data_IF_737572123495
#
_entry.id   IF_737572123495
#
_cell.length_a   1.000
_cell.length_b   1.000
_cell.length_c   1.000
_cell.angle_alpha   90.00
_cell.angle_beta   90.00
_cell.angle_gamma   90.00
#
_symmetry.space_group_name_H-M   'P 1'
#
loop_
_entity.id
_entity.type
_entity.pdbx_description
1 polymer ?
#
# COMPACT_ATOMS: atom_id res chain seq x y z
N UNK A 1 -23.76 -8.25 -9.57
CA UNK A 1 -22.84 -9.00 -10.41
C UNK A 1 -21.83 -8.17 -11.02
N UNK A 2 -20.49 -8.15 -10.27
CA UNK A 2 -19.16 -7.43 -11.12
C UNK A 2 -18.81 -8.19 -12.14
N UNK A 3 -18.20 -7.66 -13.08
CA UNK A 3 -18.20 -7.68 -14.38
C UNK A 3 -16.50 -8.54 -14.19
N UNK A 4 -15.59 -7.95 -13.35
CA UNK A 4 -14.17 -8.16 -12.92
C UNK A 4 -14.22 -8.75 -11.18
N UNK A 5 -13.44 -9.92 -11.35
CA UNK A 5 -13.08 -10.09 -9.91
C UNK A 5 -11.94 -9.24 -9.73
N UNK A 6 -11.23 -9.23 -10.32
CA UNK A 6 -10.10 -8.21 -9.98
C UNK A 6 -9.78 -7.17 -11.02
N UNK A 7 -8.87 -5.92 -10.52
CA UNK A 7 -8.31 -5.02 -11.21
C UNK A 7 -7.16 -5.07 -10.90
N UNK A 8 -6.26 -4.61 -11.75
CA UNK A 8 -4.85 -4.34 -11.52
C UNK A 8 -4.40 -3.19 -12.07
N UNK A 9 -3.95 -2.64 -11.22
CA UNK A 9 -3.36 -1.18 -10.99
C UNK A 9 -1.89 -1.21 -11.12
N UNK A 10 -0.86 -1.33 -11.85
CA UNK A 10 0.52 -1.09 -12.14
C UNK A 10 0.93 0.13 -12.51
N UNK A 11 2.02 0.61 -12.26
CA UNK A 11 2.77 1.76 -12.82
C UNK A 11 3.87 0.72 -13.82
N UNK A 12 4.07 1.45 -14.52
CA UNK A 12 5.59 1.44 -15.68
C UNK A 12 6.60 0.67 -15.13
N UNK A 13 6.37 0.60 -14.03
CA UNK A 13 7.94 0.03 -13.39
C UNK A 13 7.82 -1.52 -12.85
N UNK A 14 6.63 -2.23 -13.22
CA UNK A 14 6.94 -3.80 -13.47
C UNK A 14 7.23 -4.28 -14.41
N UNK A 15 8.37 -5.16 -14.27
CA UNK A 15 8.92 -5.92 -15.22
C UNK A 15 8.00 -7.14 -15.60
N UNK A 16 6.92 -7.36 -16.25
CA UNK A 16 6.34 -8.22 -17.01
C UNK A 16 6.75 -9.85 -17.44
N UNK A 17 7.97 -9.85 -17.59
CA UNK A 17 8.61 -10.61 -18.31
C UNK A 17 9.35 -11.37 -16.77
N UNK A 18 9.09 -11.15 -15.41
CA UNK A 18 9.75 -11.77 -14.06
C UNK A 18 8.21 -11.50 -13.19
N UNK A 19 6.99 -11.52 -13.76
CA UNK A 19 5.84 -11.61 -13.02
C UNK A 19 4.83 -12.91 -13.80
N UNK A 20 4.55 -13.68 -12.43
CA UNK A 20 3.70 -14.92 -12.75
C UNK A 20 2.47 -14.52 -12.23
N UNK A 21 1.12 -13.97 -13.41
CA UNK A 21 0.10 -13.85 -12.64
C UNK A 21 -0.97 -14.64 -12.38
N UNK A 22 -1.18 -16.20 -12.51
CA UNK A 22 -1.12 -17.61 -11.86
C UNK A 22 -0.90 -17.46 -10.39
N UNK A 23 0.29 -17.63 -9.66
CA UNK A 23 0.84 -17.44 -8.75
C UNK A 23 0.45 -16.47 -8.06
N UNK A 24 0.40 -15.24 -8.53
CA UNK A 24 -0.30 -14.38 -7.52
C UNK A 24 -1.73 -14.39 -6.99
N UNK A 25 -2.18 -14.38 -8.40
CA UNK A 25 -3.94 -14.77 -7.88
C UNK A 25 -4.05 -15.98 -6.97
N UNK A 26 -3.24 -17.05 -6.58
CA UNK A 26 -3.31 -18.14 -5.98
C UNK A 26 -3.19 -17.43 -4.67
N UNK A 27 -2.15 -16.95 -4.38
CA UNK A 27 -2.17 -16.58 -3.05
C UNK A 27 -3.40 -15.03 -2.68
N UNK A 28 -3.41 -14.24 -3.41
CA UNK A 28 -4.43 -13.15 -3.66
C UNK A 28 -5.79 -13.61 -3.32
N UNK A 29 -6.19 -14.96 -3.96
CA UNK A 29 -7.19 -15.87 -3.71
C UNK A 29 -7.31 -17.09 -2.01
N UNK A 30 -6.45 -17.35 -2.02
CA UNK A 30 -5.92 -18.13 -0.98
C UNK A 30 -6.30 -16.71 0.37
N UNK A 31 -5.56 -15.68 0.83
CA UNK A 31 -5.27 -15.01 1.40
C UNK A 31 -6.25 -13.84 1.85
N UNK A 32 -7.37 -13.83 0.54
CA UNK A 32 -8.64 -12.97 0.68
C UNK A 32 -7.84 -11.58 0.73
N UNK A 33 -6.94 -11.48 -0.14
CA UNK A 33 -6.64 -10.02 -0.13
C UNK A 33 -7.72 -8.98 -1.20
N UNK A 34 -8.42 -8.11 -0.99
CA UNK A 34 -9.08 -7.40 -1.39
C UNK A 34 -8.02 -5.72 -2.49
N UNK A 35 -6.93 -5.79 -1.51
CA UNK A 35 -5.93 -4.83 -2.50
C UNK A 35 -4.73 -5.41 -1.96
N UNK A 36 -3.56 -5.37 -3.30
CA UNK A 36 -2.36 -5.93 -3.05
C UNK A 36 -1.53 -5.42 -4.04
N UNK A 37 -0.27 -5.89 -3.84
CA UNK A 37 1.11 -5.04 -5.02
C UNK A 37 1.77 -6.45 -4.95
N UNK A 38 2.41 -7.03 -6.11
CA UNK A 38 3.84 -7.97 -6.04
C UNK A 38 5.21 -7.26 -5.13
N UNK A 39 5.81 -8.06 -4.32
CA UNK A 39 6.43 -7.30 -3.90
C UNK A 39 8.29 -7.14 -5.06
N UNK A 40 8.97 -5.90 -4.53
CA UNK A 40 9.62 -5.53 -5.36
C UNK A 40 11.15 -6.35 -5.18
N UNK A 41 11.84 -6.18 -6.20
CA UNK A 41 13.26 -7.42 -5.58
C UNK A 41 13.98 -5.97 -4.79
N UNK A 42 14.58 -6.70 -3.69
CA UNK A 42 16.25 -5.92 -2.95
C UNK A 42 16.70 -4.77 -3.87
N UNK A 43 17.34 -5.31 -4.61
CA UNK A 43 18.13 -4.89 -5.71
C UNK A 43 17.33 -3.34 -6.42
N UNK A 44 15.95 -3.56 -6.76
CA UNK A 44 15.06 -2.46 -7.10
C UNK A 44 15.08 -0.68 -6.12
N UNK A 45 14.78 0.26 -6.96
CA UNK A 45 14.59 1.43 -5.76
C UNK A 45 13.40 1.16 -4.94
N UNK A 46 13.34 0.49 -3.50
CA UNK A 46 12.68 0.75 -2.58
C UNK A 46 12.26 2.16 -1.68
N UNK A 47 10.92 2.33 -1.59
CA UNK A 47 10.93 3.83 -1.14
C UNK A 47 10.06 3.22 0.32
N UNK A 48 9.25 2.28 0.68
CA UNK A 48 8.72 1.75 1.66
C UNK A 48 9.19 0.01 2.17
N UNK A 49 9.77 -0.04 3.18
CA UNK A 49 10.25 -1.08 3.61
C UNK A 49 9.19 -2.33 3.43
N UNK A 50 8.11 -2.00 3.31
CA UNK A 50 6.73 -3.08 3.10
C UNK A 50 6.86 -3.87 1.93
N UNK A 51 7.11 -2.91 0.94
CA UNK A 51 7.20 -3.46 -0.44
C UNK A 51 8.18 -3.98 -0.56
N UNK A 52 9.09 -4.13 0.08
CA UNK A 52 10.93 -5.12 -0.36
C UNK A 52 10.25 -6.58 -0.20
N UNK A 53 10.78 -6.93 -0.84
CA UNK A 53 10.79 -8.58 -0.69
C UNK A 53 11.42 -9.23 0.68
N UNK A 54 10.79 -10.02 1.17
CA UNK A 54 11.06 -10.74 2.14
C UNK A 54 12.74 -11.02 2.40
N UNK A 55 13.24 -11.28 2.96
CA UNK A 55 14.75 -11.73 3.83
C UNK A 55 14.37 -13.54 3.47
N UNK A 56 13.25 -13.17 4.22
CA UNK A 56 12.77 -14.96 4.76
C UNK A 56 11.25 -14.65 4.50
N UNK A 57 11.05 -15.94 3.73
CA UNK A 57 9.67 -15.97 2.69
C UNK A 57 8.96 -16.08 3.92
N UNK A 58 7.51 -15.75 3.94
CA UNK A 58 6.55 -15.82 5.24
C UNK A 58 6.01 -17.29 4.67
N UNK A 59 5.37 -17.72 5.68
CA UNK A 59 4.49 -18.94 5.43
C UNK A 59 3.61 -18.87 4.62
N UNK A 60 2.96 -17.46 4.45
CA UNK A 60 1.84 -16.95 3.65
C UNK A 60 1.93 -16.57 2.60
N UNK A 61 3.33 -16.28 1.78
CA UNK A 61 3.84 -15.55 0.71
C UNK A 61 3.35 -14.11 0.56
N UNK A 62 2.43 -13.54 1.89
CA UNK A 62 2.67 -12.05 2.27
C UNK A 62 2.59 -11.18 3.13
N UNK A 63 3.40 -10.55 2.74
CA UNK A 63 3.68 -8.83 3.53
C UNK A 63 2.42 -7.95 4.27
N UNK A 64 2.12 -8.07 5.10
CA UNK A 64 1.24 -6.87 6.00
C UNK A 64 1.66 -6.11 6.55
N UNK A 65 2.63 -6.00 7.27
CA UNK A 65 3.33 -5.21 8.52
C UNK A 65 4.68 -5.02 8.22
N UNK A 66 5.53 -3.61 8.72
CA UNK A 66 6.67 -3.50 8.70
C UNK A 66 6.74 -3.57 10.11
N UNK A 67 7.92 -3.78 10.67
CA UNK A 67 8.21 -3.42 12.33
C UNK A 67 9.86 -2.50 12.32
N UNK A 68 9.70 -1.31 12.55
CA UNK A 68 11.11 -0.76 12.76
C UNK A 68 10.92 0.37 13.81
N UNK A 69 11.97 1.29 14.13
CA UNK A 69 11.71 2.31 15.20
C UNK A 69 10.44 3.03 14.99
N UNK A 70 9.64 3.35 13.34
CA UNK A 70 8.76 3.89 13.17
C UNK A 70 7.56 2.96 13.22
N UNK A 71 7.44 1.87 13.02
CA UNK A 71 6.65 1.04 13.35
C UNK A 71 6.44 -0.08 14.16
N UNK A 72 5.68 -0.11 15.47
CA UNK A 72 5.28 -1.13 16.59
C UNK A 72 4.42 -1.85 16.46
N UNK A 73 3.71 -2.37 17.40
CA UNK A 73 3.56 -3.79 17.11
C UNK A 73 1.56 -3.50 16.95
N UNK A 74 1.22 -2.66 17.33
CA UNK A 74 0.32 -1.55 17.34
C UNK A 74 -0.15 -0.52 16.59
N UNK A 75 0.53 -0.69 15.53
CA UNK A 75 0.67 1.00 14.40
C UNK A 75 -0.01 -0.35 13.01
N UNK A 76 -1.25 0.18 13.37
CA UNK A 76 -2.29 -0.62 12.21
C UNK A 76 -2.93 0.41 10.92
N UNK A 77 -1.64 1.83 11.06
CA UNK A 77 -2.06 2.55 10.10
C UNK A 77 -0.78 2.26 8.86
N UNK A 78 -0.92 3.11 7.64
CA UNK A 78 0.36 3.16 6.11
C UNK A 78 0.97 4.33 7.08
N UNK A 79 2.25 4.02 6.69
CA UNK A 79 3.29 2.41 5.64
C UNK A 79 2.96 1.08 6.35
N UNK A 80 2.81 1.36 8.10
CA UNK A 80 3.32 0.54 8.97
C UNK A 80 2.31 -1.10 8.81
N UNK A 81 1.64 -0.90 8.48
CA UNK A 81 0.19 -1.87 8.28
C UNK A 81 -1.16 -1.81 7.16
N UNK A 82 -1.36 -2.83 6.78
CA UNK A 82 -2.39 -3.05 5.84
C UNK A 82 -2.26 -1.82 4.31
N UNK A 83 -1.43 -1.70 3.74
CA UNK A 83 -0.85 -0.65 3.04
C UNK A 83 -0.27 -1.38 1.66
N UNK A 84 -0.12 -0.93 0.51
CA UNK A 84 0.63 -1.08 -0.56
C UNK A 84 0.56 0.17 -1.35
N UNK A 85 2.24 0.40 -1.74
CA UNK A 85 2.43 1.56 -2.75
C UNK A 85 1.96 1.08 -4.18
N UNK A 86 0.90 2.24 -4.47
CA UNK A 86 0.37 2.23 -5.71
C UNK A 86 0.56 3.75 -6.70
N UNK A 87 1.58 3.66 -7.58
CA UNK A 87 1.57 4.82 -8.04
C UNK A 87 0.59 4.54 -9.46
N UNK A 88 -0.74 6.00 -9.09
CA UNK A 88 -1.43 5.52 -10.24
C UNK A 88 -1.10 6.60 -11.52
N UNK A 89 -0.35 6.08 -12.29
CA UNK A 89 0.11 6.98 -13.30
C UNK A 89 -0.81 8.04 -13.84
N UNK A 90 -1.16 9.36 -13.65
CA UNK A 90 -2.13 10.21 -14.15
C UNK A 90 -0.95 11.32 -14.41
N UNK A 91 -1.94 12.04 -15.83
CA UNK A 91 -1.72 13.25 -16.22
C UNK A 91 -2.04 14.31 -15.21
N UNK A 92 -2.96 13.92 -13.96
CA UNK A 92 -3.09 14.80 -13.25
C UNK A 92 -1.80 14.52 -11.83
N UNK A 93 -0.98 15.32 -12.06
CA UNK A 93 0.14 15.51 -11.21
C UNK A 93 0.05 15.62 -9.43
N UNK A 94 -1.69 15.35 -8.78
CA UNK A 94 -2.41 15.40 -7.68
C UNK A 94 -2.42 14.25 -7.51
N UNK A 95 -2.22 12.80 -7.94
CA UNK A 95 -2.53 11.66 -7.44
C UNK A 95 -1.89 11.17 -6.33
N UNK A 96 -0.64 11.54 -6.13
CA UNK A 96 0.33 11.19 -4.90
C UNK A 96 -0.23 10.99 -3.64
N UNK A 97 -0.48 10.60 -2.64
CA UNK A 97 -1.18 10.07 -1.70
C UNK A 97 -2.41 9.18 -1.58
N UNK A 98 -2.56 9.17 -2.90
CA UNK A 98 -4.04 8.37 -3.17
C UNK A 98 -3.97 6.43 -2.57
N UNK A 99 -2.42 6.25 -2.69
CA UNK A 99 -2.31 4.85 -2.19
C UNK A 99 -2.16 4.83 -0.75
N UNK A 100 -2.12 5.87 -0.12
CA UNK A 100 -2.50 5.86 1.58
C UNK A 100 -3.78 5.78 1.61
N UNK A 101 -5.11 6.22 1.28
CA UNK A 101 -5.84 5.69 0.73
C UNK A 101 -6.81 4.89 0.23
N UNK A 102 -5.76 4.02 -0.89
CA UNK A 102 -6.55 2.70 -1.01
C UNK A 102 -7.24 1.98 -0.12
N UNK A 103 -6.29 1.62 1.18
CA UNK A 103 -6.68 1.11 1.93
C UNK A 103 -8.70 1.16 2.90
N UNK A 104 -8.76 2.24 2.58
CA UNK A 104 -10.49 2.87 2.89
C UNK A 104 -11.12 1.93 1.62
N UNK A 105 -10.74 1.22 0.27
CA UNK A 105 -11.70 0.59 -0.50
C UNK A 105 -11.77 -0.76 -0.02
N UNK A 106 -10.63 -1.34 1.07
CA UNK A 106 -10.99 -2.97 1.58
C UNK A 106 -12.06 -2.50 2.23
N UNK A 107 -12.62 -3.66 2.38
CA UNK A 107 -13.66 -4.10 3.62
C UNK A 107 -13.29 -4.32 4.86
N UNK A 108 -13.85 -4.33 5.33
CA UNK A 108 -13.22 -4.23 7.63
C UNK A 108 -11.78 -4.14 7.47
N UNK A 109 -11.42 -5.12 8.56
CA UNK A 109 -9.92 -4.97 8.90
C UNK A 109 -8.50 -4.71 7.79
N UNK A 110 -8.53 -4.18 6.94
CA UNK A 110 -7.10 -3.40 5.99
C UNK A 110 -6.00 -4.16 6.25
N UNK A 111 -5.27 -4.30 7.61
CA UNK A 111 -4.67 -5.12 8.17
C UNK A 111 -4.06 -6.47 8.04
N UNK A 112 -5.48 -7.20 7.79
CA UNK A 112 -6.03 -8.70 6.81
C UNK A 112 -6.12 -8.41 5.22
N UNK A 113 -6.88 -7.44 5.03
CA UNK A 113 -7.38 -7.81 3.48
C UNK A 113 -6.05 -7.05 2.10
N UNK A 114 -5.33 -6.28 3.18
CA UNK A 114 -4.36 -5.49 1.94
C UNK A 114 -2.89 -5.84 2.14
N UNK A 115 -2.53 -6.07 0.96
CA UNK A 115 -0.92 -6.94 2.11
C UNK A 115 -0.23 -6.78 0.53
N UNK A 116 0.89 -7.47 0.66
CA UNK A 116 2.12 -7.06 -0.27
C UNK A 116 2.46 -8.89 -0.82
N UNK A 117 1.94 -9.33 -1.94
CA UNK A 117 2.09 -10.98 -2.14
C UNK A 117 3.99 -11.19 -2.55
N UNK A 118 4.23 -11.93 -1.55
CA UNK A 118 6.13 -11.62 -1.75
C UNK A 118 5.77 -13.24 -2.56
N UNK A 119 5.58 -14.06 -3.39
CA UNK A 119 5.75 -14.82 -4.75
C UNK A 119 6.99 -15.04 -5.39
N UNK A 120 7.92 -15.60 -5.96
CA UNK A 120 9.01 -16.18 -6.08
C UNK A 120 10.04 -15.27 -7.28
N UNK A 121 8.65 -14.28 -7.70
CA UNK A 121 8.65 -14.28 -9.23
C UNK A 121 8.50 -12.55 -9.22
N UNK A 122 9.32 -11.65 -8.79
CA UNK A 122 9.75 -10.22 -8.16
C UNK A 122 10.18 -9.26 -9.58
N UNK A 123 9.30 -8.47 -10.21
CA UNK A 123 9.94 -7.55 -11.42
C UNK A 123 11.60 -7.24 -10.75
N UNK A 124 12.36 -6.60 -11.40
CA UNK A 124 13.30 -5.66 -11.21
C UNK A 124 13.03 -4.48 -11.41
N UNK A 125 13.41 -3.75 -10.76
CA UNK A 125 13.54 -2.16 -11.47
C UNK A 125 14.83 -1.81 -11.18
N UNK A 126 15.24 -1.37 -12.76
CA UNK A 126 16.67 -0.39 -12.57
C UNK A 126 16.66 0.76 -12.08
N UNK A 127 17.87 0.75 -10.98
CA UNK A 127 17.70 2.20 -10.31
C UNK A 127 18.10 3.47 -11.49
N UNK A 128 17.00 4.42 -11.56
CA UNK A 128 17.23 5.72 -11.75
C UNK A 128 17.87 6.64 -11.52
N UNK A 129 18.90 7.23 -12.05
CA UNK A 129 20.15 8.29 -11.92
C UNK A 129 19.13 9.75 -11.30
N UNK A 130 18.79 10.23 -10.35
CA UNK A 130 18.49 11.66 -11.00
C UNK A 130 17.25 11.90 -9.73
N UNK A 131 16.52 10.97 -8.53
CA UNK A 131 15.07 11.56 -8.27
C UNK A 131 15.49 12.36 -7.01
N UNK A 132 16.52 12.89 -6.62
CA UNK A 132 16.22 13.65 -4.87
C UNK A 132 14.90 14.86 -5.46
N UNK A 133 15.14 15.53 -6.55
CA UNK A 133 14.15 16.98 -7.09
C UNK A 133 12.63 15.43 -7.14
N UNK A 134 12.80 14.95 -7.40
CA UNK A 134 11.30 13.99 -7.34
C UNK A 134 11.12 13.60 -6.38
N UNK A 135 11.65 13.19 -4.89
CA UNK A 135 11.50 12.79 -3.92
C UNK A 135 11.08 13.95 -3.07
N UNK A 136 11.43 15.50 -3.13
CA UNK A 136 11.34 16.80 -2.92
C UNK A 136 9.93 17.15 -3.04
N UNK A 137 9.72 16.99 -4.68
CA UNK A 137 8.30 16.80 -5.17
C UNK A 137 6.81 16.42 -4.58
N UNK A 138 7.44 14.72 -4.71
CA UNK A 138 6.26 13.79 -3.85
C UNK A 138 6.15 14.08 -2.62
N UNK A 139 7.16 14.66 -1.53
CA UNK A 139 6.93 14.82 -0.15
C UNK A 139 6.08 16.22 -0.20
N UNK A 140 6.53 17.18 -0.79
CA UNK A 140 5.05 18.45 -0.84
C UNK A 140 3.91 18.05 -1.22
N UNK A 141 3.92 17.06 -2.45
CA UNK A 141 2.26 16.61 -2.92
C UNK A 141 1.71 16.14 -2.04
N UNK A 142 2.85 14.97 -1.77
CA UNK A 142 1.92 14.24 0.03
C UNK A 142 1.16 15.65 0.81
N UNK A 143 1.99 16.54 1.05
CA UNK A 143 1.58 17.52 2.22
C UNK A 143 0.21 18.34 1.98
N UNK A 144 0.11 18.33 0.39
CA UNK A 144 -0.95 19.44 -0.11
C UNK A 144 -2.05 17.95 0.14
N UNK A 145 -2.17 17.23 -0.35
CA UNK A 145 -2.85 16.07 -0.31
C UNK A 145 -3.54 15.38 0.65
N UNK A 146 -2.51 15.56 2.24
CA UNK A 146 -3.12 15.26 2.75
C UNK A 146 -4.07 16.51 3.80
N UNK A 147 -3.72 17.84 3.37
CA UNK A 147 -4.31 18.93 3.39
C UNK A 147 -5.67 18.91 2.74
N UNK A 148 -5.59 18.54 1.58
CA UNK A 148 -7.17 18.47 0.93
C UNK A 148 -8.06 17.43 1.37
N UNK A 149 -7.29 16.34 1.90
CA UNK A 149 -8.26 15.43 2.21
C UNK A 149 -8.42 15.45 3.50
N UNK A 150 -8.42 16.09 4.94
CA UNK A 150 -8.79 16.64 6.07
C UNK A 150 -9.34 17.51 5.64
N UNK A 151 -9.89 18.99 5.11
CA UNK A 151 -10.37 19.89 4.41
C UNK A 151 -11.95 19.00 4.08
N UNK A 152 -12.00 18.38 2.74
CA UNK A 152 -13.07 17.31 2.41
C UNK A 152 -13.37 16.65 3.14
N UNK A 153 -12.67 15.69 4.45
CA UNK A 153 -13.38 14.77 5.31
C UNK A 153 -13.92 15.64 6.50
N UNK A 154 -13.81 16.69 6.77
CA UNK A 154 -14.15 18.07 7.48
C UNK A 154 -15.48 18.18 7.07
N UNK A 155 -15.55 18.62 5.97
CA UNK A 155 -17.00 19.37 4.96
C UNK A 155 -17.89 18.50 5.24
N UNK A 156 -17.64 16.90 4.51
CA UNK A 156 -18.22 15.92 4.42
C UNK A 156 -18.93 15.66 5.94
N UNK A 157 -19.84 15.84 6.21
CA UNK A 157 -20.69 15.61 8.04
C UNK A 157 -21.08 13.91 7.79
N UNK A 158 -21.23 13.48 6.44
CA UNK A 158 -21.86 12.07 6.08
C UNK A 158 -20.90 10.90 6.01
N UNK A 159 -19.41 11.30 6.24
CA UNK A 159 -18.14 11.01 6.35
C UNK A 159 -18.06 9.90 7.17
N UNK A 160 -17.79 9.21 7.59
CA UNK A 160 -16.81 8.70 9.24
C UNK A 160 -15.38 7.84 8.60
N UNK A 161 -14.75 8.15 9.71
CA UNK A 161 -13.83 7.46 9.47
C UNK A 161 -13.66 6.04 9.79
N UNK A 162 -13.94 4.93 8.76
CA UNK A 162 -13.42 3.48 9.56
C UNK A 162 -12.37 2.83 10.50
N UNK A 163 -11.48 3.54 10.22
CA UNK A 163 -10.21 3.53 10.90
C UNK A 163 -9.64 4.58 11.51
N UNK A 164 -10.67 5.58 12.30
CA UNK A 164 -10.73 6.16 13.95
C UNK A 164 -10.35 5.73 14.63
N UNK A 165 -9.04 6.01 15.29
CA UNK A 165 -8.78 4.87 16.41
C UNK A 165 -9.84 5.30 17.85
N UNK A 166 -10.51 4.38 18.19
CA UNK A 166 -11.59 4.39 19.39
C UNK A 166 -10.54 5.10 20.05
N UNK A 167 -11.70 5.81 21.07
CA UNK A 167 -11.33 7.21 21.89
C UNK A 167 -10.99 5.93 23.27
N UNK A 168 -9.48 5.88 23.22
CA UNK A 168 -8.99 5.19 25.05
C UNK A 168 -10.02 5.36 25.73
N UNK A 169 -10.73 4.21 26.13
CA UNK A 169 -12.09 4.28 27.05
C UNK A 169 -11.08 4.59 28.29
N UNK A 170 -11.60 5.74 28.80
CA UNK A 170 -11.46 5.96 30.28
C UNK A 170 -11.48 5.18 31.35
N UNK A 171 -10.04 4.44 31.56
CA UNK A 171 -10.15 3.28 32.30
C UNK A 171 -10.92 4.09 33.85
N UNK A 172 -11.95 3.63 34.17
CA UNK A 172 -12.46 4.30 35.66
C UNK A 172 -11.65 3.05 36.63
N UNK A 173 -10.59 3.95 37.10
CA UNK A 173 -10.44 3.68 38.33
C UNK A 173 -10.31 4.77 39.56
#
# INVERSE_FOLDING_TARGET
VAEYDYVFVWDEDIEVDAFDPVSYLDVVRREGLEVSQPALDRRSEIHHAITARALIPTEDGVHRRVRNARCDADSTAPPCAGWVEGMVPNDLIYAWGLDYRLGYCAQGDRTRSVGVVDSDDGGKTTPSAGRAAVRLRSFKEMQIFNKRWEEAATEDKSWTDPYAAEPATASSR
#
